data_IF_383371031197
#
_entry.id   IF_383371031197
#
_cell.length_a   1.000
_cell.length_b   1.000
_cell.length_c   1.000
_cell.angle_alpha   90.00
_cell.angle_beta   90.00
_cell.angle_gamma   90.00
#
_symmetry.space_group_name_H-M   'P 1'
#
loop_
_entity.id
_entity.type
_entity.pdbx_description
1 polymer ?
#
# COMPACT_ATOMS: atom_id res chain seq x y z
N UNK A 1 13.29 56.17 -44.36
CA UNK A 1 13.44 55.24 -42.63
C UNK A 1 13.50 54.22 -42.80
N UNK A 2 14.51 53.55 -43.40
CA UNK A 2 15.08 52.57 -41.86
C UNK A 2 14.92 51.54 -41.49
N UNK A 3 15.22 50.40 -41.88
CA UNK A 3 15.84 49.03 -41.37
C UNK A 3 15.13 48.27 -40.69
N UNK A 4 15.12 47.57 -40.08
CA UNK A 4 16.10 46.23 -40.20
C UNK A 4 14.95 45.31 -39.09
N UNK A 5 15.76 43.71 -39.94
CA UNK A 5 16.39 42.31 -39.42
C UNK A 5 14.97 41.29 -39.15
N UNK A 6 14.95 40.43 -38.69
CA UNK A 6 15.70 39.17 -39.63
C UNK A 6 15.94 37.81 -38.55
N UNK A 7 15.97 36.51 -39.56
CA UNK A 7 16.48 35.69 -39.12
C UNK A 7 15.50 34.30 -38.19
N UNK A 8 15.36 32.97 -38.79
CA UNK A 8 15.33 31.98 -37.91
C UNK A 8 16.27 31.21 -38.01
N UNK A 9 16.50 29.90 -37.73
CA UNK A 9 16.34 29.25 -36.59
C UNK A 9 17.48 28.81 -35.19
N UNK A 10 17.44 28.01 -33.94
CA UNK A 10 18.19 27.20 -33.59
C UNK A 10 17.99 26.58 -31.85
N UNK A 11 17.21 25.48 -31.44
CA UNK A 11 18.32 24.70 -30.91
C UNK A 11 18.96 25.09 -30.15
N UNK A 12 19.14 24.79 -28.46
CA UNK A 12 19.51 23.43 -27.94
C UNK A 12 19.26 23.77 -26.36
N UNK A 13 18.78 23.14 -25.89
CA UNK A 13 19.07 22.35 -24.26
C UNK A 13 18.50 23.15 -23.23
N UNK A 14 18.23 22.12 -21.80
CA UNK A 14 18.40 22.09 -20.61
C UNK A 14 17.53 22.51 -19.82
N UNK A 15 16.48 21.58 -19.16
CA UNK A 15 15.88 21.55 -17.68
C UNK A 15 15.18 22.39 -16.95
N UNK A 16 13.90 22.67 -16.48
CA UNK A 16 13.41 21.54 -15.50
C UNK A 16 11.96 20.64 -15.97
N UNK A 17 12.15 19.94 -15.41
CA UNK A 17 10.87 18.73 -15.54
C UNK A 17 10.60 19.13 -14.06
N UNK A 18 8.83 19.87 -14.64
CA UNK A 18 8.17 19.96 -13.64
C UNK A 18 6.54 19.27 -14.48
N UNK A 19 6.02 18.20 -14.72
CA UNK A 19 5.32 17.35 -15.17
C UNK A 19 4.25 17.90 -14.40
N UNK A 20 3.55 18.88 -14.83
CA UNK A 20 2.21 19.39 -14.44
C UNK A 20 1.46 18.00 -14.73
N UNK A 21 0.97 16.67 -14.14
CA UNK A 21 0.27 15.59 -14.24
C UNK A 21 -0.72 15.71 -13.70
N UNK A 22 -2.23 15.47 -14.13
CA UNK A 22 -3.08 15.62 -12.73
C UNK A 22 -3.35 14.12 -12.16
N UNK A 23 -3.11 13.72 -10.84
CA UNK A 23 -3.00 12.69 -10.19
C UNK A 23 -4.43 11.76 -10.02
N UNK A 24 -4.85 11.32 -11.00
CA UNK A 24 -5.91 9.56 -11.26
C UNK A 24 -5.72 8.79 -12.27
N UNK A 25 -4.75 8.01 -12.01
CA UNK A 25 -4.50 7.24 -13.13
C UNK A 25 -5.21 6.00 -12.35
N UNK A 26 -6.28 5.62 -12.13
CA UNK A 26 -6.54 4.32 -11.42
C UNK A 26 -5.88 3.43 -11.54
N UNK A 27 -4.86 3.32 -10.86
CA UNK A 27 -4.31 2.03 -10.43
C UNK A 27 -4.17 0.85 -9.37
N UNK A 28 -4.11 -0.10 -10.17
CA UNK A 28 -5.20 -1.31 -9.48
C UNK A 28 -3.94 -1.37 -8.47
N UNK A 29 -4.56 -1.31 -7.39
CA UNK A 29 -3.98 -1.55 -6.16
C UNK A 29 -3.37 -3.22 -5.86
N UNK A 30 -2.09 -3.41 -6.88
CA UNK A 30 -1.51 -4.52 -6.25
C UNK A 30 -1.15 -4.99 -4.91
N UNK A 31 -2.07 -4.86 -4.19
CA UNK A 31 -1.96 -5.19 -2.69
C UNK A 31 -1.18 -6.46 -2.64
N UNK A 32 0.23 -6.91 -1.50
CA UNK A 32 0.26 -8.25 -1.18
C UNK A 32 -0.45 -9.02 -0.37
N UNK A 33 -0.27 -10.35 -0.81
CA UNK A 33 -1.23 -11.01 0.12
C UNK A 33 -0.86 -10.85 1.46
N UNK A 34 -2.12 -10.83 2.49
CA UNK A 34 -1.74 -10.47 4.16
C UNK A 34 -1.14 -11.67 4.67
N UNK A 35 -0.92 -12.82 4.35
CA UNK A 35 -0.03 -13.56 4.72
C UNK A 35 1.49 -13.12 4.55
N UNK A 36 1.74 -12.32 3.89
CA UNK A 36 3.04 -11.97 3.78
C UNK A 36 3.62 -10.95 5.01
N UNK A 37 2.64 -10.21 5.51
CA UNK A 37 3.26 -9.79 7.05
C UNK A 37 2.82 -10.34 8.35
N UNK A 38 2.42 -11.67 8.47
CA UNK A 38 2.16 -12.79 9.20
C UNK A 38 3.62 -13.38 10.07
N UNK A 39 4.21 -12.93 10.03
CA UNK A 39 4.78 -13.41 10.92
C UNK A 39 5.06 -13.47 12.43
N UNK A 40 4.05 -12.78 13.08
CA UNK A 40 4.20 -13.24 14.18
C UNK A 40 3.91 -14.74 14.85
N UNK A 41 3.16 -16.10 14.14
CA UNK A 41 3.27 -17.59 14.26
C UNK A 41 4.59 -17.84 14.00
N UNK A 42 5.24 -17.39 13.34
CA UNK A 42 6.65 -18.10 13.06
C UNK A 42 7.70 -17.54 13.98
N UNK A 43 7.38 -16.17 14.20
CA UNK A 43 8.46 -15.93 15.93
C UNK A 43 8.29 -16.17 16.99
N UNK A 44 6.88 -16.65 17.35
CA UNK A 44 6.25 -17.01 18.36
C UNK A 44 7.18 -18.68 18.66
N UNK A 45 7.02 -19.34 17.48
CA UNK A 45 7.70 -20.87 17.48
C UNK A 45 8.82 -20.96 17.62
N UNK A 46 9.82 -19.97 17.15
CA UNK A 46 11.08 -19.73 17.47
C UNK A 46 11.73 -19.43 18.77
N UNK A 47 10.42 -18.27 19.36
CA UNK A 47 11.11 -17.97 20.67
C UNK A 47 10.72 -18.91 22.20
N UNK A 48 9.16 -19.70 21.52
CA UNK A 48 9.11 -20.82 22.43
C UNK A 48 10.18 -21.75 22.40
N UNK A 49 10.74 -21.95 21.38
CA UNK A 49 12.05 -22.97 21.51
C UNK A 49 13.00 -22.86 21.94
N UNK A 50 13.23 -21.52 22.32
CA UNK A 50 14.32 -21.37 22.66
C UNK A 50 13.98 -20.81 24.27
N UNK A 51 13.20 -20.84 24.60
CA UNK A 51 12.42 -20.52 26.44
C UNK A 51 12.85 -21.89 27.09
N UNK A 52 12.27 -22.95 26.58
CA UNK A 52 11.73 -24.35 26.58
C UNK A 52 13.27 -25.01 26.46
N UNK A 53 14.80 -23.93 26.82
CA UNK A 53 15.87 -25.57 27.23
C UNK A 53 15.73 -26.00 28.47
N UNK A 54 15.96 -27.68 28.32
CA UNK A 54 15.72 -28.58 29.30
C UNK A 54 16.56 -27.92 30.44
N UNK A 55 15.83 -27.31 31.92
CA UNK A 55 15.89 -27.22 33.12
C UNK A 55 15.27 -28.16 34.00
N UNK A 56 15.95 -29.14 33.70
CA UNK A 56 15.97 -30.07 35.17
C UNK A 56 14.54 -29.46 36.66
N UNK A 57 13.29 -29.43 36.04
CA UNK A 57 12.52 -28.95 37.39
C UNK A 57 11.01 -28.57 37.15
N UNK A 58 10.57 -29.35 37.55
CA UNK A 58 8.66 -28.74 38.20
C UNK A 58 7.82 -28.37 37.05
N UNK A 59 6.79 -30.15 36.66
CA UNK A 59 5.83 -29.46 36.14
C UNK A 59 4.64 -28.63 37.51
N UNK A 60 3.97 -27.65 37.18
CA UNK A 60 2.62 -27.51 37.96
C UNK A 60 1.85 -26.28 37.22
N UNK A 61 1.27 -26.47 36.32
CA UNK A 61 -0.16 -25.73 36.14
C UNK A 61 -0.64 -25.73 35.01
N UNK A 62 -2.06 -26.38 35.12
CA UNK A 62 -2.76 -27.00 33.80
C UNK A 62 -3.44 -26.25 32.85
N UNK A 63 -3.31 -25.06 33.02
CA UNK A 63 -4.12 -23.91 32.73
C UNK A 63 -3.42 -22.84 31.56
N UNK A 64 -1.89 -23.08 31.42
CA UNK A 64 -1.04 -22.16 30.94
C UNK A 64 -0.34 -22.42 29.56
N UNK A 65 -0.70 -20.97 28.98
CA UNK A 65 -0.38 -21.24 27.38
C UNK A 65 0.96 -21.91 27.45
N UNK A 66 2.02 -21.91 28.42
CA UNK A 66 3.15 -22.57 27.99
C UNK A 66 3.05 -24.50 27.74
N UNK A 67 2.09 -24.99 28.45
CA UNK A 67 1.81 -26.35 27.97
C UNK A 67 1.65 -26.60 26.46
N UNK A 68 0.84 -25.66 25.39
CA UNK A 68 0.88 -26.00 24.37
C UNK A 68 2.39 -25.62 23.56
N UNK A 69 3.16 -25.35 24.47
CA UNK A 69 4.65 -25.37 24.01
C UNK A 69 5.57 -25.77 24.49
N UNK A 70 5.68 -26.95 25.74
CA UNK A 70 6.38 -28.04 25.98
C UNK A 70 6.28 -29.31 25.28
N UNK A 71 5.32 -29.12 23.91
CA UNK A 71 5.20 -30.46 22.91
C UNK A 71 6.55 -30.07 22.40
N UNK A 72 6.72 -29.12 21.63
CA UNK A 72 7.34 -28.58 21.07
C UNK A 72 9.30 -28.74 21.31
N UNK A 73 9.82 -29.46 19.88
CA UNK A 73 11.04 -29.75 20.08
C UNK A 73 12.43 -28.17 20.13
N UNK A 74 12.89 -28.31 21.74
CA UNK A 74 13.64 -27.47 21.86
C UNK A 74 14.25 -27.36 20.60
N UNK A 75 14.90 -25.85 20.63
CA UNK A 75 15.96 -25.31 19.19
C UNK A 75 17.42 -25.46 19.99
N UNK A 76 18.32 -25.92 19.62
CA UNK A 76 19.96 -25.82 19.74
C UNK A 76 20.26 -24.42 19.66
N UNK A 77 20.62 -23.66 20.59
CA UNK A 77 20.93 -22.36 20.37
C UNK A 77 21.86 -22.15 18.98
N UNK A 78 22.70 -23.08 18.48
CA UNK A 78 23.30 -23.04 17.72
C UNK A 78 22.86 -23.21 15.99
N UNK A 79 21.43 -23.67 16.00
CA UNK A 79 20.51 -24.01 14.55
C UNK A 79 19.81 -22.54 14.90
N UNK A 80 19.96 -21.74 16.21
CA UNK A 80 18.72 -20.57 15.70
C UNK A 80 19.25 -19.49 14.36
N UNK A 81 20.66 -19.52 13.71
CA UNK A 81 20.56 -18.59 12.56
C UNK A 81 20.68 -19.71 11.24
N UNK A 82 20.16 -20.73 11.76
CA UNK A 82 19.63 -21.91 10.33
C UNK A 82 17.80 -21.41 10.39
N UNK A 83 17.21 -21.61 11.96
CA UNK A 83 15.58 -21.47 11.80
C UNK A 83 15.24 -20.07 11.51
N UNK A 84 15.98 -19.03 11.90
CA UNK A 84 15.79 -17.61 11.74
C UNK A 84 15.48 -17.31 10.02
N UNK A 85 16.09 -18.37 9.11
CA UNK A 85 16.40 -17.90 7.37
C UNK A 85 14.96 -17.53 7.11
N UNK A 86 14.00 -18.21 6.94
CA UNK A 86 12.83 -18.57 6.70
C UNK A 86 12.27 -17.24 6.46
N UNK A 87 12.15 -17.14 8.24
CA UNK A 87 11.62 -15.31 8.40
C UNK A 87 12.44 -14.13 8.04
N UNK A 88 13.46 -14.19 8.19
CA UNK A 88 14.43 -13.09 7.58
C UNK A 88 14.24 -13.08 5.87
N UNK A 89 13.81 -13.95 5.32
CA UNK A 89 13.52 -14.06 4.04
C UNK A 89 12.10 -13.45 3.68
N UNK A 90 11.10 -13.80 4.28
CA UNK A 90 9.69 -13.56 4.66
C UNK A 90 9.49 -11.95 5.13
N UNK A 91 10.23 -11.53 6.07
CA UNK A 91 10.61 -10.05 6.23
C UNK A 91 10.79 -9.26 4.93
N UNK A 92 12.35 -9.76 4.66
CA UNK A 92 12.69 -8.95 2.87
C UNK A 92 12.05 -9.03 2.10
N UNK A 93 11.13 -10.27 1.63
CA UNK A 93 9.89 -9.97 0.67
C UNK A 93 8.57 -8.76 1.28
N UNK A 94 8.47 -8.79 1.93
CA UNK A 94 7.23 -7.84 3.04
C UNK A 94 8.14 -6.52 2.41
N UNK A 95 8.95 -6.17 2.90
CA UNK A 95 10.00 -4.94 2.66
C UNK A 95 9.86 -4.61 1.42
N UNK A 96 10.01 -5.13 -0.31
CA UNK A 96 9.73 -5.21 -1.17
C UNK A 96 8.57 -5.18 -1.53
N UNK A 97 7.90 -5.36 -1.32
CA UNK A 97 6.32 -5.20 -1.20
C UNK A 97 6.06 -3.81 -0.89
N UNK A 98 6.08 -3.43 0.10
CA UNK A 98 5.84 -2.24 1.13
C UNK A 98 6.31 -1.27 0.20
N UNK A 99 7.85 -0.85 -0.14
CA UNK A 99 8.21 -0.67 -1.07
C UNK A 99 7.84 0.09 -2.65
N UNK A 100 7.11 -0.84 -2.45
CA UNK A 100 6.38 -1.46 -4.20
C UNK A 100 5.05 -0.88 -4.55
N UNK A 101 4.29 -0.35 -2.65
CA UNK A 101 3.19 0.17 -2.91
C UNK A 101 2.77 1.66 -3.49
N UNK A 102 1.73 2.09 -4.15
CA UNK A 102 1.22 2.69 -4.31
C UNK A 102 1.22 4.19 -3.14
N UNK A 103 1.43 5.54 -3.60
CA UNK A 103 1.36 6.26 -2.68
C UNK A 103 1.80 6.45 -0.83
N UNK A 104 3.20 5.14 -1.14
CA UNK A 104 3.72 5.04 0.07
C UNK A 104 4.08 5.91 1.09
N UNK A 105 5.20 7.26 -0.73
CA UNK A 105 5.53 8.20 0.26
C UNK A 105 4.52 9.67 0.39
N UNK A 106 3.42 9.50 0.79
CA UNK A 106 2.55 10.27 1.24
C UNK A 106 1.93 9.69 2.44
N UNK A 107 1.54 10.76 3.28
CA UNK A 107 0.78 11.01 4.26
C UNK A 107 -0.81 11.08 4.22
N UNK A 108 -1.31 10.10 4.91
CA UNK A 108 -2.61 9.42 5.19
C UNK A 108 -3.90 11.12 5.17
N UNK A 109 -3.18 11.93 5.75
CA UNK A 109 -3.86 13.24 5.71
C UNK A 109 -3.71 13.66 4.93
N UNK A 110 -2.99 13.67 3.54
CA UNK A 110 -3.01 13.99 2.26
C UNK A 110 -3.78 13.60 1.15
N UNK A 111 -3.78 12.17 1.52
CA UNK A 111 -4.83 11.08 0.84
C UNK A 111 -6.24 11.46 1.58
N UNK A 112 -6.49 11.79 3.19
CA UNK A 112 -7.75 12.10 3.08
C UNK A 112 -8.47 13.38 2.44
N UNK A 113 -7.61 14.50 2.57
CA UNK A 113 -7.71 15.81 1.95
C UNK A 113 -8.05 15.84 0.86
N UNK A 114 -7.41 14.68 -0.37
CA UNK A 114 -7.31 14.37 -1.54
C UNK A 114 -8.67 13.83 -2.20
N UNK A 115 -8.92 12.70 -1.28
CA UNK A 115 -10.39 12.20 -0.96
C UNK A 115 -11.36 13.02 -1.29
N UNK A 116 -11.80 13.94 -0.25
CA UNK A 116 -12.84 14.59 0.09
C UNK A 116 -12.74 15.64 -1.12
N UNK A 117 -11.70 16.64 -1.94
CA UNK A 117 -11.56 17.04 -3.46
C UNK A 117 -12.23 16.55 -4.33
N UNK A 118 -12.21 15.37 -4.46
CA UNK A 118 -12.19 13.84 -5.34
C UNK A 118 -13.64 13.80 -5.46
N UNK A 119 -14.17 13.41 -3.99
CA UNK A 119 -15.51 12.97 -3.35
C UNK A 119 -16.68 14.71 -3.97
N UNK A 120 -16.07 15.60 -3.56
CA UNK A 120 -16.35 17.23 -3.91
C UNK A 120 -16.84 16.86 -5.86
N UNK A 121 -15.81 17.08 -5.93
CA UNK A 121 -15.74 16.84 -7.67
C UNK A 121 -16.72 16.28 -8.05
N UNK A 122 -16.54 14.79 -8.11
CA UNK A 122 -17.75 13.68 -8.23
C UNK A 122 -18.84 14.14 -7.78
N UNK A 123 -19.61 14.88 -6.74
CA UNK A 123 -20.89 15.74 -6.10
C UNK A 123 -21.07 16.24 -7.71
N UNK A 124 -20.52 17.40 -8.01
CA UNK A 124 -20.48 18.18 -9.06
C UNK A 124 -21.20 17.53 -10.55
N UNK A 125 -20.43 16.76 -10.80
CA UNK A 125 -20.28 15.92 -12.07
C UNK A 125 -21.66 15.14 -12.08
N UNK A 126 -21.82 14.69 -10.91
CA UNK A 126 -23.37 13.72 -10.70
C UNK A 126 -24.74 14.89 -10.95
N UNK A 127 -24.42 16.07 -10.31
CA UNK A 127 -25.70 16.99 -10.43
C UNK A 127 -25.61 17.08 -11.56
N UNK A 128 -24.72 17.69 -12.40
CA UNK A 128 -24.66 17.99 -14.02
C UNK A 128 -24.83 17.02 -14.86
N UNK A 129 -24.79 15.93 -14.52
CA UNK A 129 -25.11 14.63 -15.20
C UNK A 129 -26.46 14.55 -14.73
N UNK A 130 -27.22 14.48 -13.52
CA UNK A 130 -28.78 14.89 -13.28
C UNK A 130 -29.59 15.56 -14.45
N UNK A 131 -28.71 17.07 -14.27
CA UNK A 131 -29.45 18.29 -15.06
C UNK A 131 -29.85 18.07 -16.47
N UNK A 132 -28.91 17.43 -16.95
CA UNK A 132 -28.50 16.64 -18.77
C UNK A 132 -29.83 15.95 -18.72
N UNK A 133 -29.82 14.76 -18.00
CA UNK A 133 -30.92 13.85 -18.15
C UNK A 133 -32.21 14.60 -17.89
N UNK A 134 -32.98 15.26 -17.24
CA UNK A 134 -33.70 16.14 -16.92
C UNK A 134 -33.72 16.98 -18.42
N UNK A 135 -33.47 17.54 -18.65
CA UNK A 135 -33.38 18.42 -19.97
C UNK A 135 -33.60 17.48 -21.36
N UNK A 136 -32.54 16.86 -21.33
CA UNK A 136 -33.09 15.38 -22.28
C UNK A 136 -34.60 15.03 -22.22
N UNK A 137 -35.10 14.36 -21.08
CA UNK A 137 -36.54 14.05 -21.10
C UNK A 137 -37.71 14.92 -21.29
N UNK A 138 -37.04 16.80 -20.82
CA UNK A 138 -37.90 17.80 -20.69
C UNK A 138 -38.05 17.80 -22.95
N UNK A 139 -36.99 17.86 -23.11
CA UNK A 139 -37.42 17.82 -24.83
C UNK A 139 -37.95 17.00 -25.72
N UNK A 140 -37.45 15.56 -24.90
CA UNK A 140 -38.21 14.16 -25.37
C UNK A 140 -40.28 14.41 -24.78
N UNK A 141 -40.46 15.03 -24.14
CA UNK A 141 -41.61 15.22 -23.45
C UNK A 141 -42.67 16.38 -24.57
N UNK A 142 -41.34 17.33 -25.00
CA UNK A 142 -42.35 18.65 -25.84
C UNK A 142 -42.06 17.99 -27.82
N UNK A 143 -41.32 16.82 -28.16
CA UNK A 143 -41.18 16.49 -29.22
C UNK A 143 -42.36 15.03 -29.68
N UNK A 144 -42.79 14.82 -28.30
CA UNK A 144 -44.04 13.48 -28.39
C UNK A 144 -45.48 14.36 -28.15
N UNK A 145 -45.49 15.47 -27.66
CA UNK A 145 -46.54 16.57 -27.63
C UNK A 145 -47.17 17.03 -29.04
#
# INVERSE_FOLDING_TARGET
MALKQSATPETITAADSSTCQPPSQQQQLNLPPPELFDILPQLHEILARIDHAPADGEQDSDDDLGALYNNKSPLDPKDLPAAVLPLKAQMRKAMKEIERLPDIDRSVEEQEEEIRELEERLRRQREMSRKMCDVGRGMLARLGS
#
